data_IF_539721860095
#
_entry.id   IF_539721860095
#
_cell.length_a   1.000
_cell.length_b   1.000
_cell.length_c   1.000
_cell.angle_alpha   90.00
_cell.angle_beta   90.00
_cell.angle_gamma   90.00
#
_symmetry.space_group_name_H-M   'P 1'
#
loop_
_entity.id
_entity.type
_entity.pdbx_description
1 polymer ?
#
# COMPACT_ATOMS: atom_id res chain seq x y z
N UNK A 1 -3.59 -11.75 -18.96
CA UNK A 1 -2.04 -11.82 -18.62
C UNK A 1 -1.08 -10.97 -18.87
N UNK A 2 -1.89 -9.55 -19.25
CA UNK A 2 -1.05 -8.26 -18.71
C UNK A 2 -0.43 -7.85 -17.49
N UNK A 3 -1.27 -7.89 -16.42
CA UNK A 3 -1.19 -7.81 -14.68
C UNK A 3 -0.01 -8.32 -14.39
N UNK A 4 -0.22 -9.88 -14.61
CA UNK A 4 1.12 -10.93 -14.03
C UNK A 4 2.34 -10.34 -14.53
N UNK A 5 2.46 -9.77 -15.55
CA UNK A 5 3.99 -9.73 -16.18
C UNK A 5 4.35 -8.12 -15.98
N UNK A 6 2.90 -6.82 -15.28
CA UNK A 6 3.61 -6.14 -15.08
C UNK A 6 4.27 -6.27 -13.71
N UNK A 7 3.21 -7.41 -12.80
CA UNK A 7 3.77 -7.28 -11.35
C UNK A 7 5.24 -8.12 -11.54
N UNK A 8 5.27 -9.26 -12.40
CA UNK A 8 7.01 -9.67 -12.17
C UNK A 8 8.15 -8.28 -12.87
N UNK A 9 7.78 -7.58 -13.42
CA UNK A 9 8.87 -5.89 -13.68
C UNK A 9 9.22 -5.15 -12.15
N UNK A 10 8.16 -5.27 -11.52
CA UNK A 10 7.90 -4.51 -10.87
C UNK A 10 9.39 -4.80 -9.07
N UNK A 11 9.88 -3.69 -9.01
CA UNK A 11 11.11 -3.90 -8.10
C UNK A 11 10.22 -3.96 -6.50
N UNK A 12 11.78 -4.60 -5.37
CA UNK A 12 10.73 -4.88 -4.45
C UNK A 12 10.56 -4.08 -4.13
N UNK A 13 11.02 -3.10 -3.89
CA UNK A 13 10.20 -1.83 -2.62
C UNK A 13 8.76 -1.51 -3.26
N UNK A 14 8.77 -1.46 -4.44
CA UNK A 14 7.11 -0.96 -5.10
C UNK A 14 6.52 -2.48 -4.57
N UNK A 15 6.27 -3.53 -4.87
CA UNK A 15 5.80 -4.66 -4.55
C UNK A 15 5.57 -4.22 -3.38
N UNK A 16 6.23 -4.08 -1.94
CA UNK A 16 6.26 -4.15 -0.63
C UNK A 16 4.95 -2.76 -0.29
N UNK A 17 5.45 -1.79 -0.80
CA UNK A 17 4.82 -0.28 -1.17
C UNK A 17 3.19 -0.64 -1.15
N UNK A 18 3.02 -1.36 -2.38
CA UNK A 18 1.72 -1.80 -2.66
C UNK A 18 1.02 -2.66 -1.79
N UNK A 19 0.99 -3.84 -1.51
CA UNK A 19 0.91 -4.85 -0.17
C UNK A 19 0.38 -3.54 0.83
N UNK A 20 1.83 -3.23 1.65
CA UNK A 20 1.26 -2.44 2.77
C UNK A 20 0.28 -1.55 2.82
N UNK A 21 0.07 -0.60 1.39
CA UNK A 21 -0.85 0.31 1.17
C UNK A 21 -2.39 -0.38 1.13
N UNK A 22 -2.54 -1.33 0.10
CA UNK A 22 -3.71 -1.82 -0.27
C UNK A 22 -4.32 -2.68 1.63
N UNK A 23 -3.40 -3.27 2.35
CA UNK A 23 -3.37 -3.40 3.19
C UNK A 23 -4.50 -2.57 4.23
N UNK A 24 -3.64 -1.08 4.57
CA UNK A 24 -4.08 -0.03 5.35
C UNK A 24 -5.41 0.44 4.87
N UNK A 25 -5.24 0.54 3.35
CA UNK A 25 -7.17 0.80 3.12
C UNK A 25 -7.85 -0.32 3.74
N UNK A 26 -7.40 -2.00 3.10
CA UNK A 26 -8.77 -2.78 3.24
C UNK A 26 -9.05 -2.65 5.19
N UNK A 27 -8.04 -2.10 5.75
CA UNK A 27 -8.58 -2.23 7.27
C UNK A 27 -9.45 -1.33 7.88
N UNK A 28 -8.95 -0.19 6.96
CA UNK A 28 -9.80 1.27 7.08
C UNK A 28 -11.18 0.87 6.43
N UNK A 29 -11.42 0.66 5.31
CA UNK A 29 -12.60 0.17 4.98
C UNK A 29 -13.35 -0.56 5.87
N UNK A 30 -13.01 -1.78 6.27
CA UNK A 30 -13.45 -2.89 7.17
C UNK A 30 -13.85 -2.06 8.95
N UNK A 31 -13.10 -0.48 9.20
CA UNK A 31 -13.35 -0.61 10.34
C UNK A 31 -14.65 0.44 10.57
N UNK A 32 -14.56 1.72 8.85
CA UNK A 32 -15.85 2.27 8.64
C UNK A 32 -17.14 1.11 7.92
N UNK A 33 -16.96 0.20 7.62
CA UNK A 33 -18.10 -1.04 7.50
C UNK A 33 -18.68 -1.49 9.21
N UNK A 34 -17.86 -0.97 10.28
CA UNK A 34 -17.64 -2.04 11.37
C UNK A 34 -18.26 -0.74 11.99
N UNK A 35 -18.23 0.51 12.01
CA UNK A 35 -18.93 1.35 12.52
C UNK A 35 -20.12 2.16 12.07
N UNK A 36 -20.39 1.71 10.81
CA UNK A 36 -21.88 1.26 10.31
C UNK A 36 -21.68 3.21 9.49
N UNK A 37 -20.37 3.65 9.05
CA UNK A 37 -20.25 4.64 8.26
C UNK A 37 -19.77 4.46 6.50
N UNK A 38 -21.10 4.34 6.04
CA UNK A 38 -20.87 4.04 4.53
C UNK A 38 -20.94 5.55 3.75
N UNK A 39 -20.48 6.87 4.25
CA UNK A 39 -20.42 7.88 3.54
C UNK A 39 -19.35 7.62 2.51
N UNK A 40 -19.39 7.71 1.14
CA UNK A 40 -18.34 7.74 -0.03
C UNK A 40 -17.03 8.60 0.01
N UNK A 41 -17.34 9.79 1.00
CA UNK A 41 -16.46 10.32 0.94
C UNK A 41 -15.69 10.09 2.60
N UNK A 42 -16.17 9.37 3.76
CA UNK A 42 -15.41 8.62 4.43
C UNK A 42 -14.53 7.70 3.56
N UNK A 43 -14.92 6.84 3.04
CA UNK A 43 -14.31 5.71 2.42
C UNK A 43 -13.60 6.04 1.28
N UNK A 44 -13.60 7.25 0.47
CA UNK A 44 -12.62 7.28 -0.34
C UNK A 44 -11.24 8.25 0.49
N UNK A 45 -11.52 8.88 1.19
CA UNK A 45 -10.41 9.15 2.55
C UNK A 45 -9.67 7.91 3.22
N UNK A 46 -11.02 7.51 3.86
CA UNK A 46 -10.39 6.41 4.32
C UNK A 46 -9.34 4.87 3.41
N UNK A 47 -9.61 5.18 2.33
CA UNK A 47 -8.87 4.15 1.41
C UNK A 47 -7.90 5.11 0.82
N UNK A 48 -7.73 6.52 0.62
CA UNK A 48 -6.33 7.53 -0.12
C UNK A 48 -5.86 7.81 1.39
N UNK A 49 -6.03 7.95 2.30
CA UNK A 49 -5.02 8.29 3.34
C UNK A 49 -4.30 7.27 3.78
N UNK A 50 -4.35 6.05 4.73
CA UNK A 50 -3.97 4.97 5.43
C UNK A 50 -3.44 4.30 3.93
N UNK A 51 -4.18 4.16 3.03
CA UNK A 51 -3.00 3.52 1.86
C UNK A 51 -2.40 4.17 1.18
N UNK A 52 -2.01 5.40 1.02
CA UNK A 52 -0.99 5.92 0.84
C UNK A 52 0.23 6.28 1.77
N UNK A 53 -0.12 6.66 2.77
CA UNK A 53 1.29 6.75 3.84
C UNK A 53 1.36 5.11 4.25
N UNK A 54 0.77 3.98 4.45
CA UNK A 54 1.13 2.90 4.70
C UNK A 54 1.67 2.44 3.18
N UNK A 55 1.62 2.92 2.22
CA UNK A 55 2.05 2.35 1.11
C UNK A 55 3.63 3.09 0.80
N UNK A 56 3.59 4.58 1.15
CA UNK A 56 4.53 5.25 0.64
C UNK A 56 6.14 5.17 2.20
N UNK A 57 5.54 4.48 3.02
CA UNK A 57 6.30 3.93 4.37
C UNK A 57 7.26 3.17 4.06
N UNK A 58 6.26 1.88 4.17
CA UNK A 58 6.67 0.96 3.64
C UNK A 58 7.67 0.21 2.56
N UNK A 59 7.42 1.34 1.34
CA UNK A 59 7.84 1.36 0.59
C UNK A 59 9.60 2.23 0.36
N UNK A 60 9.38 3.12 1.17
CA UNK A 60 10.70 3.91 1.60
C UNK A 60 11.74 3.07 2.47
N UNK A 61 11.14 2.39 3.37
CA UNK A 61 11.82 1.21 3.89
C UNK A 61 12.91 0.05 3.27
N UNK A 62 11.77 -0.37 2.55
CA UNK A 62 12.35 -1.85 1.64
C UNK A 62 13.18 -0.67 0.77
N UNK A 63 12.89 0.22 -0.02
CA UNK A 63 13.98 1.09 -0.68
C UNK A 63 15.31 0.88 0.03
N UNK A 64 15.30 1.49 1.35
CA UNK A 64 16.69 1.72 2.08
C UNK A 64 17.48 -0.03 2.50
N UNK A 65 16.84 -0.73 2.63
CA UNK A 65 17.20 -1.89 2.96
C UNK A 65 17.68 -2.47 1.85
N UNK A 66 17.55 -2.45 0.37
CA UNK A 66 17.87 -2.70 -0.96
C UNK A 66 18.70 -2.13 -1.32
N UNK A 67 18.80 -0.69 -0.99
CA UNK A 67 19.79 0.25 -1.17
C UNK A 67 21.44 -0.18 -0.78
N UNK A 68 21.60 -0.49 0.62
CA UNK A 68 22.22 -0.93 1.49
C UNK A 68 23.04 -1.96 0.78
N UNK A 69 21.97 -3.06 0.81
CA UNK A 69 22.09 -4.88 -0.06
C UNK A 69 23.10 -4.65 -1.05
N UNK A 70 22.73 -3.61 -1.89
CA UNK A 70 23.88 -3.11 -3.71
C UNK A 70 24.92 -2.32 -3.01
N UNK A 71 25.23 -1.89 -2.16
CA UNK A 71 26.47 -0.90 -1.62
C UNK A 71 27.14 -2.08 -1.22
N UNK A 72 27.29 -3.27 -0.62
CA UNK A 72 28.28 -4.09 -0.36
C UNK A 72 28.14 -5.29 -1.37
#
# INVERSE_FOLDING_TARGET
MKALDLWRKLSLPLKVGIIFGTLGALLTVIGLIRQGNLNPISILLGILIPGLAWGVVSWAITFAVVEVEKEE
#
